data_IF_465009856681
#
_entry.id   IF_465009856681
#
_cell.length_a   1.000
_cell.length_b   1.000
_cell.length_c   1.000
_cell.angle_alpha   90.00
_cell.angle_beta   90.00
_cell.angle_gamma   90.00
#
_symmetry.space_group_name_H-M   'P 1'
#
loop_
_entity.id
_entity.type
_entity.pdbx_description
1 polymer ?
#
# COMPACT_ATOMS: atom_id res chain seq x y z
N UNK A 1 -16.67 17.29 0.82
CA UNK A 1 -15.86 16.13 1.20
C UNK A 1 -15.29 15.23 -0.56
N UNK A 2 -13.80 15.77 -0.76
CA UNK A 2 -13.21 15.38 -1.63
C UNK A 2 -12.73 13.74 -1.75
N UNK A 3 -13.15 13.30 -2.92
CA UNK A 3 -13.06 11.84 -2.94
C UNK A 3 -11.74 11.57 -2.39
N UNK A 4 -11.30 10.51 -1.46
CA UNK A 4 -10.27 9.90 -1.65
C UNK A 4 -9.48 9.12 -2.40
N UNK A 5 -8.04 9.08 -2.68
CA UNK A 5 -7.44 8.55 -3.81
C UNK A 5 -7.39 7.34 -3.13
N UNK A 6 -7.49 6.57 -3.58
CA UNK A 6 -7.06 5.04 -3.51
C UNK A 6 -5.45 4.82 -3.42
N UNK A 7 -4.64 4.02 -2.82
CA UNK A 7 -3.02 3.80 -3.43
C UNK A 7 -3.00 2.34 -3.52
N UNK A 8 -2.24 1.89 -4.33
CA UNK A 8 -1.44 1.25 -5.29
C UNK A 8 -0.59 0.28 -3.79
N UNK A 9 -1.55 -0.09 -2.72
CA UNK A 9 -0.48 -0.72 -2.14
C UNK A 9 -1.03 -2.34 -2.14
N UNK A 10 0.33 -3.21 -1.85
CA UNK A 10 0.16 -4.89 -1.39
C UNK A 10 0.90 -5.40 -0.93
N UNK A 11 0.38 -6.32 -0.20
CA UNK A 11 1.49 -7.16 1.14
C UNK A 11 2.01 -8.42 0.44
N UNK A 12 3.26 -8.99 0.80
CA UNK A 12 3.63 -10.12 0.15
C UNK A 12 4.58 -10.73 1.36
N UNK A 13 4.59 -12.14 1.80
CA UNK A 13 5.32 -13.03 2.21
C UNK A 13 6.32 -13.49 1.66
N UNK A 14 7.67 -12.91 1.71
CA UNK A 14 8.94 -13.38 1.29
C UNK A 14 10.00 -14.03 2.04
N UNK A 15 10.53 -14.88 2.28
CA UNK A 15 11.77 -15.73 2.93
C UNK A 15 11.09 -15.76 4.78
N UNK A 16 9.73 -15.89 5.11
CA UNK A 16 9.18 -15.89 6.25
C UNK A 16 8.93 -14.34 6.56
N UNK A 17 9.21 -13.19 6.11
CA UNK A 17 8.73 -12.06 6.47
C UNK A 17 8.24 -11.85 5.46
N UNK A 18 7.22 -10.54 6.27
CA UNK A 18 5.57 -10.17 5.52
C UNK A 18 6.43 -8.65 5.14
N UNK A 19 5.95 -8.56 4.04
CA UNK A 19 7.00 -6.65 3.06
C UNK A 19 5.37 -6.20 3.12
N UNK A 20 5.10 -5.26 3.19
CA UNK A 20 4.05 -3.90 2.86
C UNK A 20 4.96 -3.38 1.81
N UNK A 21 4.22 -2.43 0.63
CA UNK A 21 4.13 -1.70 0.31
C UNK A 21 3.29 -0.50 -0.42
N UNK A 22 3.66 0.48 -0.82
CA UNK A 22 2.69 1.84 -1.30
C UNK A 22 3.31 1.97 -2.40
N UNK A 23 3.45 1.82 -3.50
CA UNK A 23 3.60 2.33 -5.08
C UNK A 23 3.59 3.85 -5.30
N UNK A 24 2.74 4.22 -4.61
CA UNK A 24 2.60 6.02 -5.17
C UNK A 24 3.67 6.65 -4.47
N UNK A 25 4.19 6.52 -3.41
CA UNK A 25 4.80 6.67 -2.71
C UNK A 25 6.35 6.00 -2.43
N UNK A 26 6.55 4.91 -2.96
CA UNK A 26 7.80 4.33 -2.77
C UNK A 26 7.99 4.03 -1.36
N UNK A 27 6.78 3.72 -0.71
CA UNK A 27 7.21 2.81 0.84
C UNK A 27 7.14 1.55 0.76
N UNK A 28 7.61 1.02 2.11
CA UNK A 28 7.92 -0.16 2.20
C UNK A 28 8.35 -0.56 3.61
N UNK A 29 7.18 -1.47 4.27
CA UNK A 29 6.97 -1.98 5.62
C UNK A 29 7.46 -3.21 5.86
N UNK A 30 8.43 -3.84 6.72
CA UNK A 30 8.33 -5.06 7.31
C UNK A 30 8.08 -5.36 8.64
N UNK A 31 7.43 -6.47 8.95
CA UNK A 31 7.05 -7.30 10.22
C UNK A 31 7.30 -8.79 9.94
N UNK A 32 7.06 -9.10 11.20
CA UNK A 32 6.70 -10.89 11.59
C UNK A 32 5.60 -11.62 11.21
N UNK A 33 4.75 -10.63 11.62
CA UNK A 33 3.31 -11.09 10.62
C UNK A 33 2.62 -9.64 9.72
N UNK A 34 1.40 -10.35 9.28
CA UNK A 34 1.03 -9.50 8.27
C UNK A 34 0.03 -8.22 8.49
N UNK A 35 -0.10 -8.35 9.97
CA UNK A 35 -1.01 -7.00 10.44
C UNK A 35 0.03 -6.03 11.09
N UNK A 36 1.24 -6.70 11.32
CA UNK A 36 2.55 -5.38 11.65
C UNK A 36 2.50 -5.11 10.70
N UNK A 37 3.09 -5.61 9.72
CA UNK A 37 3.64 -5.10 8.31
C UNK A 37 2.60 -4.61 7.47
N UNK A 38 0.86 -4.50 8.06
CA UNK A 38 -0.18 -3.80 7.34
C UNK A 38 -0.17 -2.33 8.01
N UNK A 39 -0.25 -2.30 8.99
CA UNK A 39 -0.24 -1.24 10.49
C UNK A 39 1.30 -0.13 9.97
N UNK A 40 2.15 -0.82 10.04
CA UNK A 40 3.30 -0.24 9.90
C UNK A 40 3.29 0.79 8.85
N UNK A 41 2.98 -0.05 7.31
CA UNK A 41 2.93 0.87 6.35
C UNK A 41 1.49 1.63 6.46
N UNK A 42 0.56 1.46 6.88
CA UNK A 42 -0.12 2.60 6.70
C UNK A 42 -0.07 3.57 7.77
N UNK A 43 0.60 3.86 9.15
CA UNK A 43 1.15 4.78 9.50
C UNK A 43 2.18 5.48 9.02
N UNK A 44 3.48 5.10 8.16
CA UNK A 44 4.48 5.22 7.39
C UNK A 44 3.77 6.04 6.10
N UNK A 45 2.68 5.74 5.40
CA UNK A 45 1.50 6.40 4.77
C UNK A 45 1.25 7.59 5.12
N UNK A 46 0.70 8.22 6.47
CA UNK A 46 -0.15 8.59 7.14
C UNK A 46 1.21 9.95 7.31
N UNK A 47 2.10 9.61 7.86
CA UNK A 47 3.58 10.37 8.28
C UNK A 47 3.59 10.87 7.28
N UNK A 48 4.59 9.89 5.97
CA UNK A 48 4.51 10.55 4.91
C UNK A 48 3.70 11.96 4.14
N UNK A 49 2.64 11.82 4.29
CA UNK A 49 1.95 12.56 3.49
C UNK A 49 1.77 13.93 4.20
N UNK A 50 1.18 13.17 5.75
CA UNK A 50 1.62 14.76 6.65
C UNK A 50 2.62 15.74 6.61
N UNK A 51 3.43 15.27 6.52
CA UNK A 51 5.20 15.74 6.61
C UNK A 51 4.62 16.35 5.01
N UNK A 52 4.60 15.76 4.00
CA UNK A 52 4.47 16.96 2.64
C UNK A 52 3.45 17.94 2.66
N UNK A 53 2.47 17.36 3.05
CA UNK A 53 1.69 18.86 3.16
C UNK A 53 1.43 19.62 4.60
N UNK A 54 1.80 19.79 5.47
CA UNK A 54 1.84 20.30 6.68
C UNK A 54 3.05 20.36 7.36
N UNK A 55 4.41 19.32 7.12
CA UNK A 55 5.90 20.04 7.36
C UNK A 55 6.63 20.34 6.93
N UNK A 56 7.95 20.36 7.41
CA UNK A 56 9.11 21.02 6.87
C UNK A 56 9.24 20.41 5.19
N UNK A 57 8.52 19.19 4.51
CA UNK A 57 8.93 19.00 3.27
C UNK A 57 7.61 19.79 2.60
N UNK A 58 6.68 20.33 2.83
CA UNK A 58 5.65 21.13 2.08
C UNK A 58 6.31 21.43 0.55
N UNK A 59 7.15 22.58 0.92
CA UNK A 59 8.10 22.94 -0.25
C UNK A 59 8.60 22.33 -1.33
N UNK A 60 8.36 20.68 -1.11
CA UNK A 60 8.59 19.86 -1.88
C UNK A 60 7.54 18.79 -2.03
N UNK A 61 5.87 19.13 -1.73
CA UNK A 61 5.03 17.91 -1.39
C UNK A 61 4.83 17.72 -2.95
N UNK A 62 5.17 18.54 -4.38
CA UNK A 62 4.32 17.88 -5.54
C UNK A 62 5.44 16.86 -5.74
N UNK A 63 6.81 17.13 -5.62
CA UNK A 63 7.74 16.13 -5.95
C UNK A 63 7.77 14.76 -4.74
N UNK A 64 7.29 14.99 -3.70
CA UNK A 64 7.03 13.74 -2.80
C UNK A 64 6.25 12.98 -3.57
N UNK A 65 4.86 13.61 -3.48
CA UNK A 65 3.67 13.15 -3.71
C UNK A 65 3.68 12.66 -5.51
N UNK A 66 4.68 12.49 -6.21
CA UNK A 66 4.17 11.86 -7.38
C UNK A 66 5.68 11.11 -7.48
N UNK A 67 6.25 10.37 -6.40
CA UNK A 67 7.28 9.53 -6.74
C UNK A 67 6.60 8.15 -6.40
N UNK A 68 7.12 7.54 -8.01
CA UNK A 68 6.39 6.20 -8.71
C UNK A 68 7.27 4.98 -8.30
N UNK A 69 6.93 4.34 -7.40
CA UNK A 69 7.31 3.04 -7.47
C UNK A 69 8.49 2.32 -8.93
N UNK A 70 9.47 1.80 -8.78
CA UNK A 70 9.86 0.50 -10.23
C UNK A 70 8.95 0.00 -10.69
N UNK A 71 8.48 -0.50 -12.36
CA UNK A 71 8.30 -0.92 -12.77
C UNK A 71 7.84 -2.35 -11.94
N UNK A 72 8.73 -2.96 -12.09
CA UNK A 72 8.88 -4.30 -11.27
C UNK A 72 7.62 -4.57 -10.48
N UNK A 73 7.57 -3.69 -9.30
CA UNK A 73 6.77 -3.42 -8.22
C UNK A 73 5.38 -3.40 -8.41
N UNK A 74 4.86 -2.36 -10.21
CA UNK A 74 3.35 -2.37 -10.55
C UNK A 74 3.02 -3.70 -11.13
N UNK A 75 3.91 -4.61 -11.75
CA UNK A 75 3.63 -5.78 -12.55
C UNK A 75 2.99 -6.49 -10.54
N UNK A 76 4.25 -7.08 -10.30
CA UNK A 76 3.36 -7.51 -8.91
C UNK A 76 2.11 -7.17 -8.43
N UNK A 77 1.63 -5.61 -8.00
CA UNK A 77 0.76 -5.24 -8.00
C UNK A 77 -0.19 -5.88 -8.55
N UNK A 78 -0.59 -5.92 -10.01
CA UNK A 78 -1.56 -6.21 -11.08
C UNK A 78 -1.76 -7.75 -10.98
N UNK A 79 -0.55 -8.56 -10.82
CA UNK A 79 -0.45 -10.20 -10.30
C UNK A 79 -1.31 -10.43 -9.01
N UNK A 80 -1.03 -10.13 -8.13
CA UNK A 80 -1.40 -9.97 -6.77
C UNK A 80 -3.40 -9.64 -7.16
N UNK A 81 -3.53 -8.62 -7.35
CA UNK A 81 -4.57 -7.88 -8.11
C UNK A 81 -5.62 -9.15 -8.29
N UNK A 82 -4.79 -9.41 -9.51
CA UNK A 82 -5.73 -10.02 -10.29
C UNK A 82 -6.55 -11.82 -9.80
N UNK A 83 -5.17 -12.09 -8.83
CA UNK A 83 -5.10 -13.53 -8.13
C UNK A 83 -6.44 -13.41 -7.03
N UNK A 84 -5.86 -12.32 -6.43
CA UNK A 84 -6.95 -11.60 -5.25
C UNK A 84 -8.65 -12.00 -5.73
N UNK A 85 -9.06 -11.31 -7.14
CA UNK A 85 -10.25 -10.92 -7.52
C UNK A 85 -10.43 -12.31 -8.04
N UNK A 86 -9.78 -12.61 -8.51
CA UNK A 86 -9.98 -14.34 -9.16
C UNK A 86 -10.80 -15.45 -8.02
N UNK A 87 -9.57 -15.27 -6.63
CA UNK A 87 -9.65 -16.27 -5.64
C UNK A 87 -11.20 -15.71 -5.19
N UNK A 88 -11.47 -14.34 -5.08
CA UNK A 88 -12.64 -13.68 -4.45
C UNK A 88 -13.86 -14.09 -5.00
N UNK A 89 -13.74 -14.11 -6.59
CA UNK A 89 -14.83 -14.66 -7.10
C UNK A 89 -15.39 -16.33 -7.07
N UNK A 90 -14.44 -17.18 -6.71
CA UNK A 90 -14.29 -18.96 -6.41
C UNK A 90 -15.40 -19.05 -4.79
N UNK A 91 -15.72 -18.10 -4.09
CA UNK A 91 -16.51 -17.77 -3.40
C UNK A 91 -15.91 -18.74 -1.98
N UNK A 92 -14.79 -18.96 -1.82
CA UNK A 92 -13.80 -19.52 -0.82
C UNK A 92 -14.61 -18.94 0.42
N UNK A 93 -15.25 -19.13 1.27
CA UNK A 93 -15.38 -19.02 2.50
C UNK A 93 -14.70 -19.03 3.86
N UNK A 94 -12.81 -20.03 2.80
CA UNK A 94 -11.82 -20.63 4.08
C UNK A 94 -10.89 -19.44 3.40
N UNK A 95 -11.12 -18.08 3.68
CA UNK A 95 -9.82 -17.15 2.65
C UNK A 95 -9.09 -16.82 4.33
N UNK A 96 -7.90 -17.09 3.77
CA UNK A 96 -6.50 -17.13 4.44
C UNK A 96 -6.03 -15.53 4.45
N UNK A 97 -6.21 -14.96 5.77
CA UNK A 97 -5.62 -13.95 5.72
C UNK A 97 -4.28 -13.70 5.52
N UNK A 98 -3.53 -15.04 5.83
CA UNK A 98 -1.78 -14.96 5.17
C UNK A 98 -1.54 -15.36 4.01
N UNK A 99 -2.19 -14.01 3.01
CA UNK A 99 -2.04 -14.17 1.60
C UNK A 99 -1.57 -13.51 0.98
N UNK A 100 -0.11 -13.03 -0.01
CA UNK A 100 -0.32 -12.12 -1.04
C UNK A 100 -1.19 -11.18 -1.59
N UNK A 101 -1.75 -10.14 -1.36
CA UNK A 101 -2.71 -9.51 -1.15
C UNK A 101 -3.09 -8.31 -1.89
N UNK A 102 -3.68 -7.46 -2.45
CA UNK A 102 -3.79 -5.78 -2.57
C UNK A 102 -4.29 -5.58 -1.50
N UNK A 103 -4.04 -4.07 -0.74
CA UNK A 103 -4.54 -3.29 0.26
C UNK A 103 -5.67 -2.56 0.30
N UNK A 104 -6.40 -2.73 -0.41
CA UNK A 104 -7.59 -1.62 -1.27
C UNK A 104 -8.39 -0.81 -0.06
N UNK A 105 -7.81 -0.86 1.46
CA UNK A 105 -8.26 -0.30 2.44
C UNK A 105 -7.41 1.15 2.73
N UNK A 106 -6.03 1.53 2.12
CA UNK A 106 -5.41 2.23 2.45
C UNK A 106 -5.22 2.97 1.13
N UNK A 107 -6.01 4.36 1.63
CA UNK A 107 -6.39 5.35 0.91
C UNK A 107 -5.87 6.74 1.21
N UNK A 108 -5.94 7.14 0.73
CA UNK A 108 -5.63 9.26 0.98
C UNK A 108 -6.45 10.15 0.41
N UNK A 109 -6.86 11.07 1.61
CA UNK A 109 -7.66 12.53 1.25
C UNK A 109 -7.18 13.50 0.52
N UNK A 110 -6.52 14.18 -0.07
CA UNK A 110 -6.02 15.42 -0.18
C UNK A 110 -6.77 16.50 -0.08
N UNK A 111 -6.21 17.12 0.88
CA UNK A 111 -6.56 18.68 1.26
C UNK A 111 -6.26 19.61 0.50
N UNK A 112 -6.95 20.18 -0.44
CA UNK A 112 -6.65 21.23 -1.39
C UNK A 112 -6.58 22.65 -0.38
#
# INVERSE_FOLDING_TARGET
>A
MSPGKHLHCYIEKKHGIWQAFCLDFMLAAQGESFEESREKLKSMVKEYIDDAEHGENQKYAEQLLSRRAPVRYWWKYYLYKALWYIDKLRNDANRRIDTNRPLPEISYAMVR
#
